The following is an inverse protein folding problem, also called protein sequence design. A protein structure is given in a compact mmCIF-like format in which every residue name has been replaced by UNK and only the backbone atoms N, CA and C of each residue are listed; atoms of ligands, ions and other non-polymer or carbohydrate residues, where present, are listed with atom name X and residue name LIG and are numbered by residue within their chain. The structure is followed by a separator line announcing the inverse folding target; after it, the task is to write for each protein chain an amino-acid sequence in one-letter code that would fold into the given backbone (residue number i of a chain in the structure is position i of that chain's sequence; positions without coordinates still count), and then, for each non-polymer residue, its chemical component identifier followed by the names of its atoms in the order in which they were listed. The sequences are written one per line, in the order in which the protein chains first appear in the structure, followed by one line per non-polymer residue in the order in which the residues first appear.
data_IF_607050098439
#
_entry.id   IF_607050098439
#
_cell.length_a   1.000
_cell.length_b   1.000
_cell.length_c   1.000
_cell.angle_alpha   90.00
_cell.angle_beta   90.00
_cell.angle_gamma   90.00
#
_symmetry.space_group_name_H-M   'P 1'
#
loop_
_entity.id
_entity.type
_entity.pdbx_description
1 polymer ?
#
# COMPACT_ATOMS: atom_id res chain seq x y z
N UNK A 1 1.00 5.75 -12.06
CA UNK A 1 2.41 5.50 -13.36
C UNK A 1 3.44 4.55 -12.38
N UNK A 2 3.64 4.99 -11.04
CA UNK A 2 4.81 3.63 -10.77
C UNK A 2 4.29 2.77 -10.02
N UNK A 3 3.52 2.96 -9.27
CA UNK A 3 2.65 1.08 -8.61
C UNK A 3 1.68 0.56 -9.87
N UNK A 4 1.59 1.55 -10.49
CA UNK A 4 0.94 0.71 -12.34
C UNK A 4 1.79 -0.41 -12.15
N UNK A 5 3.37 0.15 -13.31
CA UNK A 5 4.29 -0.10 -13.39
C UNK A 5 4.37 -1.61 -12.30
N UNK A 6 4.47 -1.31 -11.19
CA UNK A 6 5.02 -2.27 -10.13
C UNK A 6 4.19 -3.24 -10.20
N UNK A 7 3.10 -3.15 -10.59
CA UNK A 7 1.81 -4.03 -10.55
C UNK A 7 2.14 -4.82 -12.10
N UNK A 8 2.21 -4.53 -13.24
CA UNK A 8 2.81 -5.33 -14.64
C UNK A 8 3.88 -6.59 -14.73
N UNK A 9 4.42 -5.49 -13.23
CA UNK A 9 6.10 -6.01 -13.15
C UNK A 9 6.67 -7.63 -12.57
N UNK A 10 5.63 -7.43 -11.20
CA UNK A 10 5.39 -8.17 -9.96
C UNK A 10 4.40 -8.84 -9.98
N UNK A 11 3.19 -8.86 -10.52
CA UNK A 11 1.59 -9.57 -10.20
C UNK A 11 1.61 -9.50 -8.81
N UNK A 12 2.17 -9.10 -8.00
CA UNK A 12 2.41 -8.94 -6.32
C UNK A 12 1.00 -8.32 -6.00
N UNK A 13 0.35 -7.30 -7.01
CA UNK A 13 -0.54 -6.05 -7.05
C UNK A 13 -1.25 -5.84 -7.68
N UNK A 14 -2.63 -5.87 -7.85
CA UNK A 14 -4.04 -5.89 -8.33
C UNK A 14 -4.68 -4.65 -8.39
N UNK A 15 -5.60 -4.34 -9.30
CA UNK A 15 -6.46 -3.30 -9.22
C UNK A 15 -5.86 -2.11 -8.83
N UNK A 16 -5.02 -1.47 -9.07
CA UNK A 16 -4.13 -0.49 -8.76
C UNK A 16 -4.97 0.70 -9.27
N UNK A 17 -5.26 2.00 -8.42
CA UNK A 17 -6.63 3.14 -8.80
C UNK A 17 -6.02 4.04 -7.54
N UNK A 18 -6.32 5.43 -8.50
CA UNK A 18 -5.62 6.67 -7.54
C UNK A 18 -6.18 7.85 -8.30
N UNK A 19 -7.05 8.52 -7.43
CA UNK A 19 -7.27 10.18 -7.35
C UNK A 19 -6.85 10.78 -6.62
N UNK A 20 -6.03 11.70 -7.11
CA UNK A 20 -5.06 13.05 -6.51
C UNK A 20 -4.27 12.44 -5.63
N UNK A 21 -4.44 12.28 -4.09
CA UNK A 21 -3.02 11.44 -3.27
C UNK A 21 -3.69 10.54 -3.01
N UNK A 22 -4.61 9.89 -3.23
CA UNK A 22 -5.08 8.78 -2.82
C UNK A 22 -4.85 7.78 -3.56
N UNK A 23 -4.38 6.75 -2.98
CA UNK A 23 -4.06 5.47 -3.73
C UNK A 23 -4.59 3.79 -3.16
N UNK A 24 -5.04 3.03 -3.73
CA UNK A 24 -5.45 1.85 -3.66
C UNK A 24 -4.64 0.65 -4.28
N UNK A 25 -4.71 -0.79 -3.99
CA UNK A 25 -4.36 -1.44 -4.91
C UNK A 25 -4.55 -2.84 -3.97
N UNK A 26 -4.65 -3.97 -4.88
CA UNK A 26 -5.49 -5.14 -3.69
C UNK A 26 -3.93 -6.09 -3.92
N UNK A 27 -3.41 -6.64 -2.72
CA UNK A 27 -2.14 -7.50 -2.84
C UNK A 27 -2.72 -8.49 -2.95
N UNK A 28 -1.79 -9.65 -4.00
CA UNK A 28 -2.32 -11.15 -4.74
C UNK A 28 -0.85 -12.02 -3.54
N UNK A 29 -1.70 -12.61 -2.84
CA UNK A 29 -0.67 -13.70 -2.37
C UNK A 29 -1.29 -15.14 -2.43
N UNK A 30 -2.32 -14.95 -3.20
CA UNK A 30 -2.85 -16.44 -3.63
C UNK A 30 -3.97 -17.02 -3.13
N UNK A 31 -4.68 -16.15 -1.54
CA UNK A 31 -6.08 -16.11 -0.85
C UNK A 31 -6.47 -14.82 -0.94
N UNK A 32 -8.06 -14.69 -1.81
CA UNK A 32 -8.98 -13.78 -1.72
C UNK A 32 -10.07 -14.15 -0.28
N UNK A 33 -9.97 -12.73 0.19
CA UNK A 33 -10.73 -12.93 1.44
C UNK A 33 -10.73 -11.67 2.50
N UNK A 34 -11.42 -11.52 3.31
CA UNK A 34 -11.43 -10.82 4.42
C UNK A 34 -10.86 -11.12 5.69
N UNK A 35 -10.35 -12.25 5.66
CA UNK A 35 -9.49 -12.79 7.17
C UNK A 35 -7.99 -13.01 6.38
N UNK A 36 -7.75 -12.62 5.23
CA UNK A 36 -6.21 -12.43 4.83
C UNK A 36 -5.22 -11.86 5.96
N UNK A 37 -4.19 -12.74 6.22
CA UNK A 37 -3.27 -12.41 6.57
C UNK A 37 -2.16 -11.21 6.41
N UNK A 38 -2.37 -10.56 4.95
CA UNK A 38 -1.75 -9.72 4.24
C UNK A 38 -2.22 -8.14 5.11
N UNK A 39 -3.14 -8.30 5.65
CA UNK A 39 -4.14 -6.95 6.64
C UNK A 39 -3.27 -6.82 7.33
N UNK A 40 -2.51 -7.77 7.98
CA UNK A 40 -1.93 -7.60 9.57
C UNK A 40 -0.70 -7.24 9.54
N UNK A 41 -0.14 -8.31 8.20
CA UNK A 41 1.56 -8.36 7.81
C UNK A 41 1.58 -6.92 7.62
N UNK A 42 0.50 -6.25 6.96
CA UNK A 42 0.86 -4.46 6.49
C UNK A 42 0.86 -3.74 7.17
N UNK A 43 -0.56 -3.98 8.42
CA UNK A 43 -0.50 -2.87 9.46
C UNK A 43 0.82 -3.07 10.37
N UNK A 44 1.18 -4.31 10.60
CA UNK A 44 2.16 -4.43 11.53
C UNK A 44 3.59 -3.65 11.04
N UNK A 45 4.22 -3.80 9.58
CA UNK A 45 5.23 -3.46 9.07
C UNK A 45 5.41 -1.71 9.14
N UNK A 46 4.14 -1.22 8.58
CA UNK A 46 3.63 -0.03 8.47
C UNK A 46 3.95 0.82 9.73
N UNK A 47 3.30 0.05 11.22
CA UNK A 47 3.71 0.77 12.16
C UNK A 47 4.72 0.59 12.61
N UNK A 48 5.76 -0.42 12.05
CA UNK A 48 7.42 -0.41 12.72
C UNK A 48 8.16 0.49 11.60
N UNK A 49 7.57 1.01 10.59
CA UNK A 49 8.09 2.15 9.78
C UNK A 49 7.29 3.48 10.22
N UNK A 50 7.00 3.73 11.62
CA UNK A 50 6.23 4.64 11.73
C UNK A 50 4.83 5.17 11.38
N UNK A 51 4.55 4.35 10.58
CA UNK A 51 3.33 5.12 9.50
C UNK A 51 1.86 4.43 10.09
N UNK A 52 0.68 4.97 10.14
CA UNK A 52 -0.71 4.22 10.21
C UNK A 52 -1.42 3.73 9.06
N UNK A 53 -1.56 2.53 9.20
CA UNK A 53 -1.80 2.03 7.13
C UNK A 53 -2.53 1.12 7.87
N UNK A 54 -4.29 1.18 7.63
CA UNK A 54 -4.93 -0.05 8.01
C UNK A 54 -5.61 -0.44 6.68
N UNK A 55 -5.22 -1.49 5.92
CA UNK A 55 -5.62 -2.76 4.86
C UNK A 55 -7.45 -2.84 5.18
N UNK A 56 -8.28 -2.98 3.89
CA UNK A 56 -9.67 -3.56 4.64
C UNK A 56 -9.46 -5.00 3.24
N UNK A 57 -9.48 -6.00 4.49
CA UNK A 57 -8.96 -7.41 3.55
C UNK A 57 -7.43 -7.35 2.72
N UNK A 58 -7.38 -7.93 1.57
CA UNK A 58 -6.28 -7.38 1.26
C UNK A 58 -6.51 -6.09 -0.13
N UNK A 59 -6.88 -5.53 0.15
CA UNK A 59 -7.14 -3.99 -0.31
C UNK A 59 -6.38 -3.10 0.51
N UNK A 60 -5.11 -2.09 0.28
CA UNK A 60 -3.87 -1.81 0.59
C UNK A 60 -4.54 -0.25 0.23
N UNK A 61 -4.77 0.57 1.13
CA UNK A 61 -5.22 2.07 0.83
C UNK A 61 -4.70 3.18 1.45
N UNK A 62 -4.02 4.14 0.60
CA UNK A 62 -3.04 5.41 1.21
C UNK A 62 -4.21 6.74 1.16
N UNK A 63 -4.84 7.51 1.69
CA UNK A 63 -5.40 8.61 2.23
C UNK A 63 -4.29 9.91 3.26
N UNK A 64 -3.27 10.12 2.63
CA UNK A 64 -2.65 10.79 3.37
C UNK A 64 -3.03 12.31 3.79
N UNK A 65 -2.73 12.64 4.67
CA UNK A 65 -3.85 14.42 5.16
C UNK A 65 -3.29 15.26 4.39
N UNK A 66 -4.30 16.22 4.24
CA UNK A 66 -3.58 16.91 2.96
C UNK A 66 -2.42 18.78 3.57
N UNK A 67 -2.22 18.26 4.28
CA UNK A 67 -1.54 18.87 5.56
C UNK A 67 0.01 18.79 5.81
N UNK A 68 0.26 17.21 4.94
CA UNK A 68 1.51 16.79 5.21
C UNK A 68 2.45 17.78 3.76
N UNK A 69 3.64 17.32 4.82
CA UNK A 69 4.56 18.19 4.09
C UNK A 69 5.89 16.93 3.22
N UNK A 70 6.25 17.71 1.98
CA UNK A 70 6.96 16.67 1.10
C UNK A 70 7.96 15.48 1.78
N UNK A 71 8.47 16.34 2.88
CA UNK A 71 9.32 14.70 3.72
C UNK A 71 8.28 13.62 3.99
N UNK A 72 7.09 14.18 4.63
CA UNK A 72 5.85 13.13 5.35
C UNK A 72 5.56 12.56 3.87
N UNK A 73 5.49 12.64 2.78
CA UNK A 73 4.37 12.43 2.04
C UNK A 73 5.49 11.14 0.78
N UNK A 74 7.20 11.71 0.79
CA UNK A 74 8.38 10.89 0.64
C UNK A 74 8.61 9.89 1.62
N UNK A 75 8.41 9.95 2.79
CA UNK A 75 8.25 8.56 3.82
C UNK A 75 7.31 7.64 3.47
N UNK A 76 6.26 7.91 3.53
CA UNK A 76 5.21 7.19 2.77
C UNK A 76 5.28 6.41 1.71
N UNK A 77 6.04 7.40 0.40
CA UNK A 77 6.37 6.36 -1.24
C UNK A 77 7.36 5.99 -0.54
N UNK A 78 8.23 5.96 0.04
CA UNK A 78 9.48 4.59 0.51
C UNK A 78 8.85 3.58 1.45
N UNK A 79 8.59 3.72 2.26
CA UNK A 79 7.42 2.28 2.59
C UNK A 79 6.97 1.97 1.36
N UNK A 80 5.97 2.42 0.91
CA UNK A 80 5.41 1.59 0.07
C UNK A 80 6.41 0.76 -1.37
N UNK A 81 7.30 1.25 -1.81
CA UNK A 81 8.16 0.84 -2.54
C UNK A 81 8.88 -0.60 -1.83
N UNK A 82 9.54 -0.33 -0.27
CA UNK A 82 10.61 -0.91 0.03
C UNK A 82 9.25 -2.77 0.38
N UNK A 83 8.44 -2.53 0.35
CA UNK A 83 7.43 -3.23 1.40
C UNK A 83 6.29 -4.21 -0.08
N UNK A 84 6.12 -3.37 -0.95
CA UNK A 84 5.60 -3.68 -1.93
C UNK A 84 6.27 -5.11 -3.26
N UNK A 85 7.52 -4.51 -3.09
CA UNK A 85 8.79 -5.21 -3.85
C UNK A 85 9.20 -6.88 -3.03
N UNK A 86 8.93 -6.51 -1.88
CA UNK A 86 9.35 -8.04 -1.06
C UNK A 86 8.30 -8.98 -1.24
#
# INVERSE_FOLDING_TARGET
VKMERLAQETQKIASVRRLGTILAFDINQGQTGYLNAVSQVVTKEALQAGLYIRPLGNTVYIMPPYCLKDAEFCRISQFLENNVNK
#
